data_IF_782943964391
#
_entry.id   IF_782943964391
#
_cell.length_a   1.000
_cell.length_b   1.000
_cell.length_c   1.000
_cell.angle_alpha   90.00
_cell.angle_beta   90.00
_cell.angle_gamma   90.00
#
_symmetry.space_group_name_H-M   'P 1'
#
loop_
_entity.id
_entity.type
_entity.pdbx_description
1 polymer ?
#
# COMPACT_ATOMS: atom_id res chain seq x y z
N UNK A 1 -3.77 -0.40 9.45
CA UNK A 1 -4.24 0.65 10.95
C UNK A 1 -2.79 1.25 11.96
N UNK A 2 -2.17 0.08 11.99
CA UNK A 2 -0.84 0.25 12.92
C UNK A 2 -0.22 1.78 12.21
N UNK A 3 0.00 2.05 11.10
CA UNK A 3 0.64 3.65 10.63
C UNK A 3 -0.04 4.48 10.71
N UNK A 4 -1.63 4.48 10.75
CA UNK A 4 -2.11 5.80 10.72
C UNK A 4 -2.46 6.62 12.06
N UNK A 5 -1.70 4.62 13.13
CA UNK A 5 -2.35 5.59 14.73
C UNK A 5 -0.58 5.74 14.77
N UNK A 6 0.49 5.39 14.66
CA UNK A 6 2.07 5.34 14.88
C UNK A 6 2.22 6.53 14.51
N UNK A 7 1.53 7.56 13.42
CA UNK A 7 2.29 8.72 12.52
C UNK A 7 3.56 8.04 11.48
N UNK A 8 3.12 6.76 10.89
CA UNK A 8 4.66 6.18 10.25
C UNK A 8 4.05 6.54 9.07
N UNK A 9 5.37 6.87 8.23
CA UNK A 9 5.15 6.57 6.59
C UNK A 9 5.20 5.49 6.12
N UNK A 10 4.38 4.90 4.93
CA UNK A 10 3.84 3.71 4.61
C UNK A 10 4.41 3.88 3.06
N UNK A 11 5.18 2.74 2.74
CA UNK A 11 5.73 2.79 1.66
C UNK A 11 4.51 1.24 0.32
N UNK A 12 3.87 1.98 -0.44
CA UNK A 12 3.23 0.51 -1.24
C UNK A 12 4.44 -0.26 -2.00
N UNK A 13 4.25 -1.48 -1.88
CA UNK A 13 4.70 -2.39 -2.73
C UNK A 13 3.72 -3.19 -3.35
N UNK A 14 4.58 -3.27 -4.33
CA UNK A 14 3.94 -4.65 -5.50
C UNK A 14 4.87 -5.57 -5.39
N UNK A 15 4.34 -7.00 -5.64
CA UNK A 15 4.93 -8.22 -6.14
C UNK A 15 4.68 -8.54 -6.99
N UNK A 16 5.54 -8.69 -8.59
CA UNK A 16 4.71 -8.93 -9.73
C UNK A 16 6.04 -10.41 -10.19
N UNK A 17 4.78 -11.54 -10.27
CA UNK A 17 5.08 -12.74 -11.08
C UNK A 17 4.35 -13.12 -12.33
N UNK A 18 5.06 -13.73 -12.95
CA UNK A 18 4.80 -14.75 -13.85
C UNK A 18 4.20 -15.81 -14.02
N UNK A 19 2.76 -16.21 -14.14
CA UNK A 19 2.46 -18.04 -13.70
C UNK A 19 2.45 -18.46 -12.31
N UNK A 20 2.94 -19.62 -12.38
CA UNK A 20 2.78 -19.69 -10.75
C UNK A 20 4.11 -20.01 -10.61
N UNK A 21 3.89 -19.78 -9.01
CA UNK A 21 5.56 -19.46 -8.37
C UNK A 21 6.12 -20.96 -8.13
N UNK A 22 7.53 -20.98 -8.21
CA UNK A 22 8.10 -22.26 -8.02
C UNK A 22 9.64 -22.23 -7.18
N UNK A 23 9.81 -23.23 -7.07
CA UNK A 23 11.39 -22.75 -5.95
C UNK A 23 12.10 -22.55 -7.23
N UNK A 24 12.97 -20.64 -6.41
CA UNK A 24 14.02 -20.51 -7.03
C UNK A 24 13.62 -19.30 -8.34
N UNK A 25 12.24 -19.24 -8.25
CA UNK A 25 11.98 -18.46 -9.64
C UNK A 25 11.90 -16.75 -8.93
N UNK A 26 12.49 -16.34 -10.03
CA UNK A 26 12.27 -14.90 -9.60
C UNK A 26 11.23 -13.89 -9.75
N UNK A 27 10.76 -13.31 -8.82
CA UNK A 27 10.07 -12.42 -8.42
C UNK A 27 10.68 -10.75 -8.85
N UNK A 28 9.28 -9.86 -9.34
CA UNK A 28 10.23 -8.28 -9.38
C UNK A 28 9.23 -7.57 -8.27
N UNK A 29 10.27 -7.17 -7.11
CA UNK A 29 9.04 -6.03 -6.26
C UNK A 29 9.04 -4.50 -6.37
N UNK A 30 7.88 -4.20 -6.52
CA UNK A 30 7.97 -2.57 -7.19
C UNK A 30 7.66 -2.08 -5.92
N UNK A 31 8.63 -1.12 -5.44
CA UNK A 31 8.09 0.15 -4.39
C UNK A 31 8.38 1.35 -5.10
N UNK A 32 6.31 1.95 -4.43
CA UNK A 32 6.25 2.95 -5.02
C UNK A 32 6.43 4.43 -4.17
N UNK A 33 6.03 5.26 -4.51
CA UNK A 33 5.86 6.75 -3.69
C UNK A 33 5.76 6.52 -2.25
N UNK A 34 6.38 6.73 -0.84
CA UNK A 34 5.98 7.02 0.13
C UNK A 34 4.77 8.04 0.44
N UNK A 35 4.05 6.90 0.99
CA UNK A 35 3.04 7.80 1.36
C UNK A 35 3.04 8.37 3.03
N UNK A 36 2.93 9.49 2.85
CA UNK A 36 3.30 10.24 4.29
C UNK A 36 2.26 10.42 5.02
N UNK A 37 2.65 9.63 6.53
CA UNK A 37 1.42 9.80 7.37
C UNK A 37 0.57 11.32 8.17
N UNK A 38 0.95 12.51 7.36
CA UNK A 38 0.22 13.70 7.22
C UNK A 38 -0.69 13.27 5.98
N UNK A 39 -0.58 12.42 5.43
CA UNK A 39 -2.04 12.28 4.30
C UNK A 39 -2.23 10.84 4.42
N UNK A 40 -2.21 10.25 5.59
CA UNK A 40 -3.08 9.34 6.14
C UNK A 40 -3.83 9.79 7.94
N UNK A 41 -3.69 10.78 8.39
CA UNK A 41 -3.85 11.49 9.11
C UNK A 41 -5.75 11.41 9.77
N UNK A 42 -5.95 10.72 10.27
CA UNK A 42 -6.79 10.06 10.45
C UNK A 42 -7.85 11.09 12.06
N UNK A 43 -8.83 11.46 11.76
CA UNK A 43 -9.40 12.26 13.09
C UNK A 43 -9.64 11.19 14.45
N UNK A 44 -9.46 11.57 15.56
CA UNK A 44 -9.11 11.54 16.98
C UNK A 44 -10.25 10.10 16.90
N UNK A 45 -11.42 9.94 16.87
CA UNK A 45 -12.10 8.96 16.27
C UNK A 45 -12.17 8.52 14.67
N UNK A 46 -11.70 8.10 14.58
CA UNK A 46 -11.59 7.79 12.85
C UNK A 46 -12.85 6.97 12.60
N UNK A 47 -14.11 7.43 11.94
CA UNK A 47 -14.84 6.93 11.21
C UNK A 47 -14.34 5.69 10.13
N UNK A 48 -15.41 4.38 10.29
CA UNK A 48 -15.14 3.76 9.24
C UNK A 48 -15.24 3.89 7.86
N UNK A 49 -15.80 5.03 7.75
CA UNK A 49 -15.18 5.71 5.90
C UNK A 49 -14.13 6.45 6.08
N UNK A 50 -13.41 6.80 7.01
CA UNK A 50 -12.20 7.33 6.54
C UNK A 50 -11.28 6.25 6.44
N UNK A 51 -11.69 5.41 7.73
CA UNK A 51 -10.68 4.10 7.61
C UNK A 51 -10.32 3.75 5.90
N UNK A 52 -11.80 3.47 5.55
CA UNK A 52 -12.28 2.59 3.79
C UNK A 52 -11.12 3.62 2.81
N UNK A 53 -11.39 4.91 3.15
CA UNK A 53 -10.62 5.86 2.22
C UNK A 53 -9.44 5.52 2.40
N UNK A 54 -8.55 5.68 3.27
CA UNK A 54 -7.17 5.58 3.71
C UNK A 54 -6.53 4.66 2.80
N UNK A 55 -6.99 2.71 3.52
CA UNK A 55 -7.47 1.79 2.49
C UNK A 55 -7.23 1.91 1.04
N UNK A 56 -8.50 2.37 0.68
CA UNK A 56 -8.73 2.32 -0.79
C UNK A 56 -7.24 3.25 -1.44
N UNK A 57 -6.80 3.90 -1.00
CA UNK A 57 -5.54 5.21 -1.80
C UNK A 57 -4.70 4.64 -1.93
N UNK A 58 -3.90 3.59 -0.16
CA UNK A 58 -3.11 2.76 -0.28
C UNK A 58 -2.85 1.51 -1.66
N UNK A 59 -4.23 0.88 -1.28
CA UNK A 59 -4.60 -0.27 -2.49
C UNK A 59 -4.32 0.42 -3.83
N UNK A 60 -5.23 1.46 -4.16
CA UNK A 60 -4.87 1.90 -5.58
C UNK A 60 -3.39 2.58 -6.49
N UNK A 61 -3.01 2.82 -5.02
CA UNK A 61 -1.26 2.72 -5.58
C UNK A 61 -0.10 1.56 -5.75
N UNK A 62 -0.64 0.44 -5.04
CA UNK A 62 0.15 -0.63 -5.10
C UNK A 62 -1.16 -1.39 -6.26
N UNK A 63 -2.00 -1.00 -6.97
CA UNK A 63 -2.66 -1.47 -8.10
C UNK A 63 -1.71 -1.01 -9.67
N UNK A 64 -2.10 1.04 -9.17
CA UNK A 64 -1.03 1.15 -10.54
C UNK A 64 0.38 0.64 -10.91
N UNK A 65 1.45 0.44 -9.27
CA UNK A 65 2.62 -0.20 -9.32
C UNK A 65 2.69 -1.39 -10.17
N UNK A 66 1.68 -2.47 -10.16
CA UNK A 66 1.62 -3.93 -10.36
C UNK A 66 1.48 -3.76 -11.86
N UNK A 67 0.34 -2.83 -12.16
CA UNK A 67 -0.68 -2.64 -13.31
C UNK A 67 0.17 -2.05 -14.29
N UNK A 68 1.32 -1.38 -14.08
CA UNK A 68 1.85 -0.14 -15.07
C UNK A 68 3.15 -1.80 -16.02
N UNK A 69 3.22 -1.90 -16.79
CA UNK A 69 3.78 -2.72 -17.78
C UNK A 69 4.28 -2.00 -18.56
#
# INVERSE_FOLDING_TARGET
MIAAMTGADVIPVGIVFEGKLSFRKKVVVKYGKPVHSEQLALSEKPSPKELKAVKLKIMDSITELVEEN
#
